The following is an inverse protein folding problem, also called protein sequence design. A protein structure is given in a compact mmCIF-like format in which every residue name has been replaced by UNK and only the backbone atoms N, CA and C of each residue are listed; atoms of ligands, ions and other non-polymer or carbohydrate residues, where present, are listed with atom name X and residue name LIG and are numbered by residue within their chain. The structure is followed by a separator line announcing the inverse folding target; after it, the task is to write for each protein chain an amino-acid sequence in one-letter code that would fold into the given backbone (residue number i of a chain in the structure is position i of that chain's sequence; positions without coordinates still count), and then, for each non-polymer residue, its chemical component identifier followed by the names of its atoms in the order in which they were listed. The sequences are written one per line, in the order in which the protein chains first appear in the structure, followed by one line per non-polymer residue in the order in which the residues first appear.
data_IF_944832334648
#
_entry.id   IF_944832334648
#
_cell.length_a   1.000
_cell.length_b   1.000
_cell.length_c   1.000
_cell.angle_alpha   90.00
_cell.angle_beta   90.00
_cell.angle_gamma   90.00
#
_symmetry.space_group_name_H-M   'P 1'
#
loop_
_entity.id
_entity.type
_entity.pdbx_description
1 polymer ?
#
# COMPACT_ATOMS: atom_id res chain seq x y z
N UNK A 1 2.59 13.76 -20.14
CA UNK A 1 2.12 12.63 -19.60
C UNK A 1 3.26 11.43 -20.50
N UNK A 2 2.80 11.15 -21.24
CA UNK A 2 3.61 9.68 -21.76
C UNK A 2 5.11 9.58 -21.48
N UNK A 3 5.91 10.55 -21.73
CA UNK A 3 7.18 10.60 -21.05
C UNK A 3 7.43 10.45 -20.31
N UNK A 4 6.49 11.05 -19.12
CA UNK A 4 6.94 11.01 -17.30
C UNK A 4 6.66 9.69 -17.04
N UNK A 5 5.49 8.69 -17.94
CA UNK A 5 5.66 7.06 -17.98
C UNK A 5 6.99 6.59 -18.02
N UNK A 6 6.99 6.95 -19.25
CA UNK A 6 8.75 6.39 -20.13
C UNK A 6 9.87 6.56 -18.59
N UNK A 7 10.09 7.66 -18.29
CA UNK A 7 11.08 8.08 -17.95
C UNK A 7 11.40 7.40 -16.26
N UNK A 8 9.86 7.34 -15.51
CA UNK A 8 9.61 6.55 -14.78
C UNK A 8 9.94 4.96 -14.91
N UNK A 9 9.34 4.65 -15.81
CA UNK A 9 9.60 2.95 -16.34
C UNK A 9 11.16 2.95 -16.05
N UNK A 10 12.01 3.76 -16.93
CA UNK A 10 13.17 3.37 -17.12
C UNK A 10 14.29 3.51 -15.89
N UNK A 11 14.15 4.39 -15.19
CA UNK A 11 14.27 4.10 -13.66
C UNK A 11 13.55 2.95 -13.11
N UNK A 12 12.76 2.65 -13.57
CA UNK A 12 12.16 1.38 -12.46
C UNK A 12 12.94 0.07 -12.98
N UNK A 13 13.32 0.08 -13.93
CA UNK A 13 13.86 -0.94 -14.46
C UNK A 13 15.25 -0.75 -14.16
N UNK A 14 16.00 -0.24 -14.34
CA UNK A 14 17.27 -0.14 -13.27
C UNK A 14 17.37 -0.27 -11.86
N UNK A 15 16.36 0.25 -11.02
CA UNK A 15 16.54 -0.57 -9.55
C UNK A 15 16.09 -1.94 -9.82
N UNK A 16 15.07 -2.07 -10.65
CA UNK A 16 14.90 -3.91 -10.54
C UNK A 16 15.96 -4.67 -11.02
N UNK A 17 16.94 -4.19 -11.64
CA UNK A 17 17.82 -4.77 -12.47
C UNK A 17 18.55 -4.88 -11.13
N UNK A 18 18.93 -3.38 -10.56
CA UNK A 18 19.95 -3.20 -9.13
C UNK A 18 19.43 -4.15 -7.84
N UNK A 19 18.40 -4.68 -7.39
CA UNK A 19 18.13 -5.45 -6.42
C UNK A 19 18.18 -7.30 -7.43
N UNK A 20 17.67 -7.44 -8.70
CA UNK A 20 17.95 -8.60 -9.21
C UNK A 20 19.60 -9.06 -9.19
N UNK A 21 20.54 -8.10 -9.49
CA UNK A 21 21.88 -8.21 -9.46
C UNK A 21 22.21 -8.51 -7.76
N UNK A 22 21.21 -8.11 -6.91
CA UNK A 22 22.24 -8.49 -5.44
C UNK A 22 21.50 -9.59 -5.15
N UNK A 23 20.30 -10.28 -5.99
CA UNK A 23 19.67 -11.51 -5.42
C UNK A 23 20.95 -12.54 -6.35
N UNK A 24 21.10 -12.16 -7.43
CA UNK A 24 22.22 -13.01 -8.01
C UNK A 24 23.42 -13.17 -7.46
N UNK A 25 23.87 -12.59 -6.75
CA UNK A 25 25.30 -12.17 -6.14
C UNK A 25 24.75 -12.98 -4.68
N UNK A 26 24.18 -12.64 -4.47
CA UNK A 26 23.52 -13.50 -2.81
C UNK A 26 23.27 -14.86 -3.44
N UNK A 27 22.32 -15.96 -4.32
CA UNK A 27 22.57 -17.02 -4.75
C UNK A 27 23.78 -17.33 -4.90
N UNK A 28 24.81 -16.54 -5.91
CA UNK A 28 25.67 -17.30 -6.21
C UNK A 28 26.85 -17.53 -4.82
N UNK A 29 26.96 -16.28 -3.99
CA UNK A 29 27.97 -16.35 -3.13
C UNK A 29 27.53 -18.00 -2.16
N UNK A 30 26.35 -17.80 -1.53
CA UNK A 30 25.36 -19.05 -1.01
C UNK A 30 25.62 -20.33 -1.73
N UNK A 31 25.62 -20.02 -2.87
CA UNK A 31 26.00 -21.22 -3.66
C UNK A 31 27.13 -22.35 -3.45
N UNK A 32 28.55 -20.72 -3.59
CA UNK A 32 29.95 -21.08 -3.22
C UNK A 32 30.03 -21.88 -2.06
N UNK A 33 29.55 -21.19 -1.30
CA UNK A 33 30.06 -21.16 0.34
C UNK A 33 29.52 -22.81 0.92
N UNK A 34 28.00 -23.14 0.27
CA UNK A 34 27.45 -24.42 0.67
C UNK A 34 27.62 -25.96 0.05
N UNK A 35 27.95 -25.51 -1.21
CA UNK A 35 27.44 -26.77 -2.02
C UNK A 35 28.61 -26.40 -3.10
N UNK A 36 29.68 -25.74 -2.70
CA UNK A 36 31.18 -25.86 -3.57
C UNK A 36 30.90 -25.05 -5.12
N UNK A 37 29.66 -24.84 -5.65
CA UNK A 37 29.12 -24.57 -6.57
C UNK A 37 28.22 -23.60 -6.47
N UNK A 38 28.51 -21.96 -7.10
CA UNK A 38 27.86 -20.98 -6.96
C UNK A 38 26.73 -20.52 -8.09
N UNK A 39 26.62 -21.89 -9.19
CA UNK A 39 25.62 -22.12 -10.49
C UNK A 39 24.17 -23.30 -9.18
N UNK A 40 24.69 -23.45 -8.74
CA UNK A 40 23.41 -24.41 -7.99
C UNK A 40 22.81 -23.18 -7.31
N UNK A 41 23.33 -22.31 -5.96
CA UNK A 41 22.55 -21.18 -5.28
C UNK A 41 21.85 -20.14 -6.31
N UNK A 42 22.65 -20.06 -7.55
CA UNK A 42 22.28 -19.00 -8.50
C UNK A 42 20.94 -19.65 -9.10
N UNK A 43 21.38 -21.01 -9.33
CA UNK A 43 19.68 -21.46 -9.87
C UNK A 43 18.72 -21.73 -8.89
N UNK A 44 18.51 -21.96 -7.87
CA UNK A 44 17.89 -22.20 -6.95
C UNK A 44 17.09 -20.59 -6.26
N UNK A 45 18.58 -19.39 -6.30
CA UNK A 45 17.60 -17.84 -6.26
C UNK A 45 17.02 -17.72 -7.48
N UNK A 46 16.94 -17.68 -8.65
CA UNK A 46 16.24 -17.71 -9.76
C UNK A 46 14.96 -18.25 -9.66
N UNK A 47 14.94 -19.86 -9.45
CA UNK A 47 13.49 -20.71 -9.19
C UNK A 47 12.88 -20.34 -8.11
N UNK A 48 13.26 -19.51 -7.34
CA UNK A 48 12.74 -19.30 -5.76
C UNK A 48 11.93 -18.35 -6.44
N UNK A 49 12.72 -17.20 -7.01
CA UNK A 49 12.19 -16.06 -7.29
C UNK A 49 10.84 -16.24 -8.81
N UNK A 50 11.54 -17.02 -9.49
CA UNK A 50 10.61 -17.21 -10.37
C UNK A 50 9.25 -17.92 -10.15
N UNK A 51 9.48 -18.71 -9.18
CA UNK A 51 7.94 -19.26 -8.33
C UNK A 51 7.15 -17.98 -7.87
N UNK A 52 8.04 -17.20 -6.86
CA UNK A 52 7.31 -16.01 -6.18
C UNK A 52 6.39 -15.08 -7.28
N UNK A 53 7.43 -14.95 -8.40
CA UNK A 53 6.65 -13.67 -9.41
C UNK A 53 5.67 -14.27 -10.18
N UNK A 54 5.98 -15.70 -9.96
CA UNK A 54 4.33 -16.15 -11.10
C UNK A 54 2.96 -16.63 -9.83
N UNK A 55 3.54 -16.51 -8.48
CA UNK A 55 2.11 -16.68 -7.77
C UNK A 55 1.94 -15.74 -7.78
N UNK A 56 2.57 -14.32 -7.49
CA UNK A 56 1.99 -12.82 -7.31
C UNK A 56 1.24 -12.16 -8.62
N UNK A 57 1.78 -12.54 -9.76
CA UNK A 57 0.97 -12.21 -11.37
C UNK A 57 -0.27 -12.86 -11.72
N UNK A 58 -0.28 -13.98 -10.92
CA UNK A 58 -1.82 -14.54 -10.84
C UNK A 58 -2.62 -14.23 -9.59
N UNK A 59 -2.31 -14.28 -8.67
CA UNK A 59 -2.96 -14.23 -7.62
C UNK A 59 -3.19 -13.09 -6.37
N UNK A 60 -1.77 -12.33 -7.15
CA UNK A 60 -1.55 -11.51 -5.59
C UNK A 60 -2.75 -10.63 -5.04
N UNK A 61 -3.14 -9.62 -6.22
CA UNK A 61 -4.70 -9.15 -5.60
C UNK A 61 -5.74 -10.01 -5.04
N UNK A 62 -5.83 -11.10 -5.56
CA UNK A 62 -7.26 -12.08 -4.25
C UNK A 62 -6.36 -12.33 -3.27
N UNK A 63 -4.90 -12.64 -3.25
CA UNK A 63 -4.44 -13.00 -1.86
C UNK A 63 -4.65 -11.81 -0.99
N UNK A 64 -4.36 -10.82 -1.09
CA UNK A 64 -4.43 -9.45 -0.70
C UNK A 64 -5.48 -9.20 -0.36
N UNK A 65 -6.73 -9.09 -1.19
CA UNK A 65 -8.28 -8.73 -1.15
C UNK A 65 -8.88 -10.25 -0.10
N UNK A 66 -8.21 -11.15 -0.08
CA UNK A 66 -8.72 -12.10 0.85
C UNK A 66 -8.12 -12.22 2.10
N UNK A 67 -6.98 -12.04 2.40
CA UNK A 67 -6.22 -11.73 3.62
C UNK A 67 -6.65 -10.30 4.79
N UNK A 68 -6.76 -9.51 3.67
CA UNK A 68 -7.82 -8.62 4.21
C UNK A 68 -9.39 -8.77 4.36
N UNK A 69 -10.01 -9.51 4.16
CA UNK A 69 -11.32 -10.22 4.30
C UNK A 69 -12.34 -8.91 3.52
N UNK A 70 -11.35 -8.14 2.36
CA UNK A 70 -12.32 -7.07 1.67
C UNK A 70 -13.64 -7.94 1.10
N UNK A 71 -14.71 -7.42 0.66
CA UNK A 71 -15.94 -7.44 0.34
C UNK A 71 -16.48 -6.08 -0.73
N UNK A 72 -16.28 -6.71 -2.16
CA UNK A 72 -16.45 -6.07 -3.06
C UNK A 72 -17.90 -5.04 -3.11
N UNK A 73 -18.08 -4.07 -3.48
CA UNK A 73 -19.00 -3.71 -3.40
C UNK A 73 -20.04 -3.01 -4.95
N UNK A 74 -21.43 -2.69 -5.08
CA UNK A 74 -21.61 -2.33 -6.17
C UNK A 74 -22.20 -1.13 -5.91
N UNK A 75 -22.46 -0.09 -6.99
CA UNK A 75 -22.83 1.43 -7.26
C UNK A 75 -24.01 1.77 -5.93
N UNK A 76 -25.05 0.67 -5.78
CA UNK A 76 -26.09 0.68 -4.62
C UNK A 76 -25.72 0.74 -3.15
N UNK A 77 -24.37 0.24 -2.95
CA UNK A 77 -23.87 -0.59 -1.58
C UNK A 77 -23.89 0.67 -0.97
N UNK A 78 -22.75 1.56 -1.32
CA UNK A 78 -22.26 2.70 -0.83
C UNK A 78 -22.18 3.86 -1.65
N UNK A 79 -22.74 4.57 -2.35
CA UNK A 79 -22.62 5.76 -3.43
C UNK A 79 -22.13 6.93 -3.10
N UNK A 80 -21.62 7.24 -1.86
CA UNK A 80 -21.06 8.43 -1.83
C UNK A 80 -19.22 7.72 -2.19
N UNK A 81 -18.84 6.22 -1.76
CA UNK A 81 -17.46 5.75 -2.21
C UNK A 81 -17.51 5.66 -3.74
N UNK A 82 -18.85 4.71 -3.98
CA UNK A 82 -18.64 4.33 -5.68
C UNK A 82 -18.18 5.68 -6.80
N UNK A 83 -18.88 6.86 -6.21
CA UNK A 83 -19.33 8.47 -6.89
C UNK A 83 -17.20 8.81 -6.53
N UNK A 84 -17.24 8.77 -5.51
CA UNK A 84 -15.74 9.52 -5.55
C UNK A 84 -14.77 8.84 -6.43
N UNK A 85 -14.77 7.17 -6.35
CA UNK A 85 -13.96 6.26 -7.62
C UNK A 85 -14.05 6.85 -8.65
N UNK A 86 -15.51 6.70 -9.18
CA UNK A 86 -15.55 7.29 -10.59
C UNK A 86 -15.35 8.42 -11.00
N UNK A 87 -15.30 9.80 -10.19
CA UNK A 87 -14.78 10.76 -10.58
C UNK A 87 -13.43 10.74 -10.61
N UNK A 88 -13.00 10.05 -9.53
CA UNK A 88 -11.59 9.77 -9.17
C UNK A 88 -10.77 9.02 -10.88
N UNK A 89 -11.60 8.06 -11.07
CA UNK A 89 -10.90 7.76 -12.22
C UNK A 89 -11.06 8.48 -13.51
N UNK A 90 -12.11 9.38 -13.83
CA UNK A 90 -12.46 10.19 -14.92
C UNK A 90 -11.37 11.17 -14.65
N UNK A 91 -10.99 11.36 -13.57
CA UNK A 91 -9.92 12.76 -13.63
C UNK A 91 -8.16 12.90 -13.75
N UNK A 92 -8.22 11.58 -13.43
CA UNK A 92 -6.83 10.43 -13.35
C UNK A 92 -6.72 10.28 -14.93
N UNK A 93 -7.82 9.85 -16.01
CA UNK A 93 -8.07 9.45 -17.03
C UNK A 93 -7.65 7.77 -16.96
N UNK A 94 -8.28 7.35 -16.12
CA UNK A 94 -7.80 6.08 -16.11
C UNK A 94 -8.81 5.32 -17.07
N UNK A 95 -8.21 4.23 -18.44
CA UNK A 95 -9.42 3.63 -19.20
C UNK A 95 -10.53 2.93 -18.36
N UNK A 96 -10.03 1.86 -17.56
CA UNK A 96 -10.68 1.03 -16.67
C UNK A 96 -11.13 1.67 -15.47
N UNK A 97 -12.90 1.42 -14.61
CA UNK A 97 -13.32 1.61 -13.66
C UNK A 97 -12.69 0.30 -12.44
N UNK A 98 -11.92 0.89 -11.42
CA UNK A 98 -11.64 0.13 -10.62
C UNK A 98 -12.34 -0.90 -9.63
N UNK A 99 -12.50 -1.93 -9.40
CA UNK A 99 -13.43 -2.56 -8.24
C UNK A 99 -13.16 -2.16 -7.07
N UNK A 100 -14.22 -2.10 -6.46
CA UNK A 100 -14.31 -1.21 -5.53
C UNK A 100 -14.61 -2.00 -4.24
N UNK A 101 -13.60 -1.91 -2.71
CA UNK A 101 -13.38 -2.47 -1.96
C UNK A 101 -14.21 -2.24 -0.88
N UNK A 102 -15.02 -3.08 0.60
CA UNK A 102 -14.63 -2.24 1.60
C UNK A 102 -14.38 -3.11 2.54
N UNK A 103 -13.25 -3.21 3.64
CA UNK A 103 -12.56 -4.10 4.45
C UNK A 103 -13.67 -3.18 5.78
N UNK A 104 -14.30 -4.24 6.74
CA UNK A 104 -14.64 -4.26 7.84
C UNK A 104 -13.77 -4.26 8.60
N UNK A 105 -12.78 -3.12 9.12
CA UNK A 105 -12.06 -2.80 9.96
C UNK A 105 -11.60 -1.09 10.61
N UNK A 106 -11.70 -1.03 11.88
CA UNK A 106 -11.73 0.67 12.33
C UNK A 106 -10.69 1.31 11.94
N UNK A 107 -9.50 0.70 12.01
CA UNK A 107 -8.66 1.35 11.21
C UNK A 107 -8.33 2.02 10.34
N UNK A 108 -7.65 3.25 10.14
CA UNK A 108 -7.79 4.22 8.91
C UNK A 108 -6.73 3.67 7.84
N UNK A 109 -7.55 3.13 7.13
CA UNK A 109 -6.60 2.80 5.68
C UNK A 109 -7.05 2.61 4.20
N UNK A 110 -6.71 2.47 3.29
CA UNK A 110 -6.83 2.50 2.19
C UNK A 110 -5.64 1.75 1.08
N UNK A 111 -5.97 0.68 0.16
CA UNK A 111 -5.22 0.78 -0.63
C UNK A 111 -5.39 0.83 -2.27
N UNK A 112 -4.76 0.38 -3.06
CA UNK A 112 -4.71 0.23 -4.30
C UNK A 112 -4.18 -1.15 -4.60
N UNK A 113 -4.68 -2.18 -5.70
CA UNK A 113 -4.03 -3.15 -5.73
C UNK A 113 -4.30 -4.12 -7.33
N UNK A 114 -3.50 -4.36 -7.84
CA UNK A 114 -3.94 -4.92 -9.50
C UNK A 114 -2.42 -5.70 -10.11
N UNK A 115 -3.11 -6.17 -10.82
CA UNK A 115 -1.80 -6.89 -11.95
C UNK A 115 -1.66 -6.70 -12.88
N UNK A 116 -2.29 -6.49 -13.93
CA UNK A 116 -2.74 -5.22 -14.94
C UNK A 116 -3.61 -4.39 -15.17
N UNK A 117 -3.55 -3.36 -16.10
CA UNK A 117 -4.65 -2.47 -16.83
C UNK A 117 -5.87 -2.69 -16.01
N UNK A 118 -6.45 -4.26 -16.56
CA UNK A 118 -7.75 -4.41 -17.03
C UNK A 118 -8.52 -4.91 -15.14
N UNK A 119 -7.60 -5.33 -14.78
CA UNK A 119 -7.42 -5.93 -12.73
C UNK A 119 -6.65 -4.92 -12.38
N UNK A 120 -7.91 -3.81 -11.75
CA UNK A 120 -7.14 -3.20 -10.28
C UNK A 120 -8.48 -3.10 -9.71
N UNK A 121 -8.11 -2.73 -8.75
CA UNK A 121 -8.78 -2.67 -7.32
C UNK A 121 -8.85 -1.55 -5.95
N UNK A 122 -9.58 -1.07 -5.51
CA UNK A 122 -9.23 -0.04 -4.31
C UNK A 122 -9.92 -0.65 -3.45
N UNK A 123 -9.28 -1.23 -1.93
CA UNK A 123 -9.77 -1.31 -0.91
C UNK A 123 -10.12 -0.70 0.26
N UNK A 124 -10.65 -0.29 0.83
CA UNK A 124 -11.02 0.99 1.84
C UNK A 124 -11.62 0.41 2.65
N UNK A 125 -11.31 0.87 3.92
CA UNK A 125 -11.47 0.51 6.35
C UNK A 125 -12.45 1.20 5.96
N UNK A 126 -13.65 0.42 6.27
CA UNK A 126 -14.40 0.91 7.04
C UNK A 126 -14.27 2.22 8.25
N UNK A 127 -13.56 1.74 8.98
CA UNK A 127 -12.68 2.97 9.60
C UNK A 127 -12.72 4.67 8.98
N UNK A 128 -11.60 4.34 7.74
CA UNK A 128 -11.60 5.59 6.87
C UNK A 128 -12.64 6.15 6.37
N UNK A 129 -13.92 5.34 6.14
CA UNK A 129 -15.25 5.94 5.28
C UNK A 129 -15.85 6.66 6.47
N UNK A 130 -15.88 6.18 7.91
CA UNK A 130 -16.39 7.25 8.93
C UNK A 130 -15.60 8.12 8.92
N UNK A 131 -14.48 8.35 9.16
CA UNK A 131 -13.87 9.44 9.39
C UNK A 131 -13.51 10.76 8.13
N UNK A 132 -13.68 10.38 7.29
CA UNK A 132 -12.91 10.60 6.12
C UNK A 132 -14.30 12.18 5.31
N UNK A 133 -14.49 12.73 5.06
CA UNK A 133 -15.68 13.69 4.58
C UNK A 133 -15.63 13.47 2.81
N UNK A 134 -16.08 14.06 2.15
CA UNK A 134 -16.14 13.48 1.00
C UNK A 134 -14.72 14.21 -0.05
N UNK A 135 -14.25 15.08 0.26
CA UNK A 135 -12.96 16.10 -0.44
C UNK A 135 -12.24 15.18 0.48
N UNK A 136 -12.07 14.76 1.51
CA UNK A 136 -10.99 13.85 2.25
C UNK A 136 -10.96 12.70 1.70
N UNK A 137 -11.93 11.48 1.42
CA UNK A 137 -11.96 10.32 0.90
C UNK A 137 -11.83 10.83 -0.73
N UNK A 138 -11.42 12.17 -1.43
CA UNK A 138 -11.41 12.06 -3.11
C UNK A 138 -9.95 12.23 -2.57
N UNK A 139 -9.15 12.87 -1.89
CA UNK A 139 -7.81 13.20 -2.34
C UNK A 139 -7.12 11.83 -1.84
N UNK A 140 -7.94 11.02 -0.47
CA UNK A 140 -6.70 9.52 -0.48
C UNK A 140 -7.56 8.73 -1.56
N UNK A 141 -8.43 8.40 -2.06
CA UNK A 141 -8.89 7.99 -3.33
C UNK A 141 -7.61 8.55 -4.49
N UNK A 142 -7.88 9.88 -4.77
CA UNK A 142 -7.11 9.99 -5.88
C UNK A 142 -5.52 10.62 -5.93
N UNK A 143 -5.21 10.00 -4.82
CA UNK A 143 -3.75 9.12 -4.47
C UNK A 143 -3.65 7.94 -4.31
N UNK A 144 -4.60 7.10 -4.20
CA UNK A 144 -4.21 5.56 -4.64
C UNK A 144 -4.38 5.34 -6.39
N UNK A 145 -5.39 6.54 -6.99
CA UNK A 145 -5.50 6.09 -8.62
C UNK A 145 -4.28 6.98 -8.97
N UNK A 146 -3.54 7.76 -8.49
CA UNK A 146 -2.09 8.24 -9.09
C UNK A 146 -1.01 7.12 -8.81
N UNK A 147 -1.19 6.18 -7.91
CA UNK A 147 -0.53 4.98 -7.82
C UNK A 147 -0.65 4.01 -8.93
N UNK A 148 -2.09 4.06 -9.28
CA UNK A 148 -2.29 2.92 -10.40
C UNK A 148 -1.67 3.60 -11.81
N UNK A 149 -2.08 4.73 -11.73
CA UNK A 149 -1.83 5.32 -13.19
C UNK A 149 -0.26 5.46 -13.59
N UNK A 150 0.40 5.66 -12.59
CA UNK A 150 1.81 5.80 -12.90
C UNK A 150 2.35 4.22 -12.54
N UNK A 151 1.51 3.30 -12.42
CA UNK A 151 2.37 1.96 -12.82
C UNK A 151 3.08 1.40 -11.23
N UNK A 152 2.61 2.24 -10.14
CA UNK A 152 3.50 1.84 -9.39
C UNK A 152 3.11 0.69 -8.08
N UNK A 153 1.70 0.33 -8.18
CA UNK A 153 1.54 -1.06 -8.00
C UNK A 153 2.07 -1.93 -8.23
N UNK A 154 2.04 -1.70 -9.68
CA UNK A 154 2.79 -3.20 -10.63
C UNK A 154 4.17 -2.95 -10.16
N UNK A 155 4.85 -1.76 -9.83
CA UNK A 155 6.30 -1.91 -9.11
C UNK A 155 6.51 -2.10 -7.88
N UNK A 156 6.14 -1.93 -7.32
CA UNK A 156 5.95 -2.31 -5.75
C UNK A 156 5.84 -3.67 -5.45
N UNK A 157 4.88 -4.49 -6.45
CA UNK A 157 5.15 -5.52 -6.38
C UNK A 157 6.13 -6.45 -6.38
N UNK A 158 6.43 -6.11 -7.89
CA UNK A 158 8.29 -7.00 -8.32
C UNK A 158 9.59 -6.45 -7.34
N UNK A 159 9.40 -5.63 -6.88
CA UNK A 159 10.36 -4.82 -5.49
C UNK A 159 10.16 -5.34 -4.08
N UNK A 160 9.16 -5.57 -4.01
CA UNK A 160 8.55 -6.67 -2.88
C UNK A 160 8.65 -8.08 -3.54
N UNK A 161 8.22 -8.60 -4.30
CA UNK A 161 8.39 -10.13 -4.47
C UNK A 161 10.41 -10.33 -4.72
N UNK A 162 11.00 -9.68 -4.97
CA UNK A 162 12.43 -9.24 -4.55
C UNK A 162 13.09 -8.98 -3.49
N UNK A 163 12.67 -8.21 -2.83
CA UNK A 163 13.19 -8.06 -1.61
C UNK A 163 12.76 -8.97 -0.80
N UNK A 164 11.77 -9.89 -1.01
CA UNK A 164 10.95 -11.14 -0.23
C UNK A 164 12.06 -12.47 -0.61
N UNK A 165 12.31 -12.54 -1.78
CA UNK A 165 13.23 -13.70 -1.94
C UNK A 165 14.66 -13.36 -1.42
N UNK A 166 14.87 -12.33 -1.47
CA UNK A 166 16.36 -11.69 -1.17
C UNK A 166 16.29 -11.92 0.85
N UNK A 167 15.45 -11.62 1.00
CA UNK A 167 15.17 -11.95 2.88
C UNK A 167 15.10 -13.63 3.25
N UNK A 168 14.52 -13.60 2.14
CA UNK A 168 14.13 -15.58 2.49
C UNK A 168 15.62 -16.07 2.45
N UNK A 169 16.41 -15.86 1.40
CA UNK A 169 17.29 -16.72 1.25
C UNK A 169 18.60 -16.28 2.41
N UNK A 170 18.87 -15.22 2.67
CA UNK A 170 19.33 -14.89 3.43
C UNK A 170 19.24 -15.37 4.53
N UNK A 171 18.11 -15.35 5.02
CA UNK A 171 17.45 -15.96 6.57
C UNK A 171 17.79 -17.29 6.73
N UNK A 172 17.91 -18.02 5.12
CA UNK A 172 17.75 -19.48 5.28
C UNK A 172 19.61 -19.54 4.75
N UNK A 173 20.27 -18.53 4.47
CA UNK A 173 21.59 -18.66 4.42
C UNK A 173 21.85 -18.85 5.94
N UNK A 174 21.66 -17.76 6.80
CA UNK A 174 22.30 -17.60 8.14
C UNK A 174 21.54 -18.97 9.18
N UNK A 175 20.42 -19.21 8.52
CA UNK A 175 20.24 -20.64 9.51
C UNK A 175 21.36 -21.47 8.80
N UNK A 176 21.83 -21.88 7.58
CA UNK A 176 22.42 -22.89 7.26
C UNK A 176 23.87 -22.65 7.73
N UNK A 177 24.20 -21.36 8.20
CA UNK A 177 25.54 -21.38 8.92
C UNK A 177 25.43 -21.28 10.39
N UNK A 178 24.48 -20.99 10.84
CA UNK A 178 24.34 -21.22 12.86
C UNK A 178 24.24 -23.11 12.90
N UNK A 179 23.08 -23.35 12.22
CA UNK A 179 22.98 -25.02 12.50
C UNK A 179 23.45 -25.92 10.94
N UNK A 180 24.14 -25.49 10.22
CA UNK A 180 25.26 -26.30 9.81
C UNK A 180 26.19 -26.49 10.04
N UNK A 181 27.41 -25.59 10.55
CA UNK A 181 28.29 -25.36 10.64
C UNK A 181 29.36 -26.33 11.48
N UNK A 182 29.03 -27.86 12.28
CA UNK A 182 28.84 -28.34 12.35
C UNK A 182 30.22 -29.73 12.16
N UNK A 183 30.10 -29.79 10.64
CA UNK A 183 29.81 -30.94 9.89
C UNK A 183 30.05 -30.79 8.44
N UNK A 184 31.25 -30.82 8.01
CA UNK A 184 31.96 -31.24 6.58
C UNK A 184 33.52 -31.74 6.69
N UNK A 185 33.97 -32.30 6.84
CA UNK A 185 35.35 -33.26 6.69
C UNK A 185 36.73 -32.12 5.85
N UNK A 186 37.52 -32.29 7.08
CA UNK A 186 38.57 -32.19 6.61
C UNK A 186 38.84 -33.51 5.29
N UNK A 187 39.39 -33.15 4.45
CA UNK A 187 39.60 -33.51 3.23
C UNK A 187 40.90 -32.88 2.92
N UNK A 188 41.89 -33.12 3.45
CA UNK A 188 42.91 -32.67 2.62
C UNK A 188 42.82 -32.99 1.34
N UNK A 189 43.24 -31.36 0.71
CA UNK A 189 43.94 -31.52 -0.96
C UNK A 189 44.66 -29.80 -0.63
N UNK A 190 45.63 -30.03 -0.52
CA UNK A 190 46.86 -28.59 -1.09
C UNK A 190 46.01 -27.62 -1.91
N UNK A 191 46.13 -26.24 -1.53
CA UNK A 191 46.15 -25.50 -2.48
C UNK A 191 44.61 -24.21 -2.40
N UNK A 192 43.73 -24.85 -1.58
CA UNK A 192 42.45 -23.88 -2.20
C UNK A 192 42.12 -23.25 -0.37
N UNK A 193 42.48 -23.22 0.74
CA UNK A 193 42.09 -22.96 1.60
C UNK A 193 41.63 -21.81 2.22
N UNK A 194 42.63 -20.51 1.57
CA UNK A 194 42.57 -19.16 1.54
C UNK A 194 41.09 -18.65 0.87
N UNK A 195 41.01 -18.98 -0.70
CA UNK A 195 40.04 -18.82 -1.26
C UNK A 195 38.59 -19.32 -1.11
N UNK A 196 38.43 -20.34 -0.06
CA UNK A 196 37.48 -20.54 0.38
C UNK A 196 36.90 -20.24 1.80
N UNK A 197 37.68 -19.58 2.62
CA UNK A 197 37.28 -18.82 3.82
C UNK A 197 37.43 -16.98 3.05
N UNK A 198 37.88 -16.98 2.43
CA UNK A 198 37.28 -15.73 1.79
C UNK A 198 36.07 -15.83 0.93
N UNK A 199 35.58 -16.59 0.40
CA UNK A 199 34.43 -16.27 -0.29
C UNK A 199 33.34 -16.82 0.75
N UNK A 200 33.62 -17.69 2.13
CA UNK A 200 32.54 -18.15 3.01
C UNK A 200 32.67 -16.52 4.20
N UNK A 201 33.12 -15.70 3.96
CA UNK A 201 33.44 -14.81 4.79
C UNK A 201 32.64 -13.01 4.14
N UNK A 202 33.20 -13.36 2.42
CA UNK A 202 31.59 -12.28 1.48
C UNK A 202 30.10 -13.21 1.12
N UNK A 203 30.31 -14.59 1.55
CA UNK A 203 28.41 -14.90 1.50
C UNK A 203 28.11 -14.45 3.34
N UNK A 204 28.66 -14.59 4.07
CA UNK A 204 28.56 -14.09 5.76
C UNK A 204 28.02 -12.52 5.58
N UNK A 205 28.72 -11.54 4.68
CA UNK A 205 28.80 -10.33 4.43
C UNK A 205 27.81 -9.90 3.59
N UNK A 206 27.28 -10.59 2.65
CA UNK A 206 26.29 -10.58 1.46
C UNK A 206 25.13 -10.64 2.61
N UNK A 207 25.01 -11.98 3.26
CA UNK A 207 23.79 -12.30 3.92
C UNK A 207 23.50 -11.25 4.86
N UNK A 208 23.96 -10.15 5.31
CA UNK A 208 23.63 -9.06 6.15
C UNK A 208 23.32 -7.94 5.11
N UNK A 209 24.47 -7.87 4.44
CA UNK A 209 24.70 -6.40 3.45
C UNK A 209 22.82 -6.66 2.24
N UNK A 210 22.80 -7.54 1.76
CA UNK A 210 22.08 -7.68 0.94
C UNK A 210 20.42 -7.07 1.33
N UNK A 211 19.87 -8.00 2.14
CA UNK A 211 18.64 -7.34 2.41
C UNK A 211 18.35 -5.93 3.22
N UNK A 212 19.75 -5.61 3.90
CA UNK A 212 20.01 -4.01 3.92
C UNK A 212 19.88 -3.30 2.47
N UNK A 213 20.33 -3.43 1.38
CA UNK A 213 20.93 -2.79 0.83
C UNK A 213 19.08 -2.79 -0.56
N UNK A 214 18.78 -3.74 -0.62
CA UNK A 214 17.63 -4.38 -0.95
C UNK A 214 16.43 -2.99 -0.44
N UNK A 215 16.05 -3.61 0.84
CA UNK A 215 15.39 -2.41 1.87
C UNK A 215 15.77 -0.95 1.45
N UNK A 216 17.09 -0.40 1.30
CA UNK A 216 17.23 0.53 0.93
C UNK A 216 16.68 1.41 -0.43
N UNK A 217 17.26 0.46 -1.18
CA UNK A 217 16.70 0.62 -2.49
C UNK A 217 15.27 0.52 -2.29
N UNK A 218 14.26 -0.41 -2.00
CA UNK A 218 12.82 -0.59 -1.59
C UNK A 218 12.21 0.95 -1.28
N UNK A 219 12.85 1.66 0.34
CA UNK A 219 12.69 2.69 0.12
C UNK A 219 12.25 3.85 -0.63
N UNK A 220 13.43 3.84 -0.94
CA UNK A 220 14.08 5.15 -1.82
C UNK A 220 13.15 5.56 -3.15
N UNK A 221 12.43 4.55 -3.55
CA UNK A 221 11.64 4.58 -4.34
C UNK A 221 10.85 4.82 -3.88
N UNK A 222 9.74 4.11 -3.15
CA UNK A 222 8.49 4.53 -2.15
C UNK A 222 8.78 5.80 -2.24
N UNK A 223 9.20 6.49 -1.50
CA UNK A 223 9.19 8.05 -1.26
C UNK A 223 9.16 8.85 -1.65
N UNK A 224 9.81 8.76 -3.45
CA UNK A 224 9.63 10.13 -4.45
C UNK A 224 8.46 9.71 -5.25
N UNK A 225 7.69 8.34 -5.49
CA UNK A 225 6.43 8.36 -5.47
C UNK A 225 5.21 8.69 -4.92
N UNK A 226 5.59 8.37 -3.43
CA UNK A 226 4.64 9.09 -2.55
C UNK A 226 4.54 10.16 -2.80
N UNK A 227 5.12 11.66 -3.49
CA UNK A 227 5.21 12.69 -3.44
C UNK A 227 4.44 13.31 -4.73
N UNK A 228 5.02 12.46 -5.54
CA UNK A 228 4.16 11.74 -7.21
C UNK A 228 2.93 11.91 -7.32
N UNK A 229 2.59 10.96 -6.52
CA UNK A 229 0.87 10.41 -6.03
C UNK A 229 0.04 11.73 -4.90
N UNK A 230 0.64 12.49 -4.33
CA UNK A 230 0.32 13.14 -3.62
C UNK A 230 0.03 14.73 -4.30
N UNK A 231 1.11 15.16 -5.39
CA UNK A 231 0.86 15.99 -6.61
C UNK A 231 -0.14 15.56 -7.40
N UNK A 232 -0.21 14.43 -7.79
CA UNK A 232 -1.40 13.94 -8.63
C UNK A 232 -3.00 14.33 -8.18
N UNK A 233 -2.27 13.76 -6.74
CA UNK A 233 -4.14 13.96 -6.44
C UNK A 233 -4.63 15.09 -5.99
N UNK A 234 -3.70 16.07 -5.63
CA UNK A 234 -3.89 17.51 -5.75
C UNK A 234 -4.51 18.19 -7.21
N UNK A 235 -4.11 17.54 -7.94
CA UNK A 235 -4.62 18.04 -9.66
C UNK A 235 -5.52 16.76 -9.94
N UNK A 236 -6.04 16.04 -9.64
CA UNK A 236 -7.03 15.17 -9.60
C UNK A 236 -8.07 16.05 -9.20
N UNK A 237 -7.68 16.28 -8.00
CA UNK A 237 -9.06 16.65 -6.84
C UNK A 237 -9.03 18.38 -6.88
N UNK A 238 -8.40 18.62 -7.58
CA UNK A 238 -8.04 20.32 -7.84
C UNK A 238 -8.68 20.95 -6.18
N UNK A 239 -8.29 20.31 -5.38
CA UNK A 239 -8.17 20.05 -4.41
C UNK A 239 -7.14 20.01 -2.75
N UNK A 240 -6.24 20.55 -3.17
CA UNK A 240 -4.51 20.20 -1.84
C UNK A 240 -5.12 19.66 -0.67
N UNK A 241 -6.04 20.65 0.16
CA UNK A 241 -6.14 20.69 1.61
C UNK A 241 -7.59 19.17 1.97
N UNK A 242 -7.43 18.72 0.71
CA UNK A 242 -8.67 17.65 1.02
C UNK A 242 -7.85 16.47 1.53
N UNK A 243 -6.58 16.19 0.65
CA UNK A 243 -5.54 15.44 1.28
C UNK A 243 -4.44 15.45 2.15
N UNK A 244 -4.60 17.01 2.73
CA UNK A 244 -3.86 17.30 3.53
C UNK A 244 -4.73 17.19 4.67
N UNK A 245 -6.02 17.17 5.02
CA UNK A 245 -6.67 17.44 6.50
C UNK A 245 -7.55 15.56 6.31
N UNK A 246 -6.64 14.82 5.16
CA UNK A 246 -6.99 13.63 5.39
C UNK A 246 -6.08 12.98 6.37
N UNK A 247 -4.43 13.31 5.91
CA UNK A 247 -3.41 12.79 6.37
C UNK A 247 -3.37 13.32 7.49
N UNK A 248 -3.42 14.53 8.31
CA UNK A 248 -3.58 15.05 9.75
C UNK A 248 -4.70 14.18 10.51
N UNK A 249 -5.64 13.92 9.96
CA UNK A 249 -7.04 12.64 10.52
C UNK A 249 -5.88 11.21 10.64
N UNK A 250 -5.25 10.63 9.58
CA UNK A 250 -4.64 9.60 9.45
C UNK A 250 -3.49 9.16 10.65
N UNK A 251 -2.67 10.87 10.49
CA UNK A 251 -1.77 10.60 11.23
C UNK A 251 -2.24 10.89 12.96
N UNK A 252 -2.76 11.11 13.09
CA UNK A 252 -3.41 11.05 14.60
C UNK A 252 -4.41 9.99 15.20
N UNK A 253 -4.44 9.18 14.46
CA UNK A 253 -4.85 7.84 14.36
C UNK A 253 -4.18 6.82 14.80
N UNK A 254 -4.21 5.79 16.38
CA UNK A 254 -3.73 5.33 17.03
C UNK A 254 -4.27 3.93 16.67
N UNK A 255 -5.24 4.47 15.49
CA UNK A 255 -5.91 2.41 15.82
C UNK A 255 -5.15 1.58 14.80
N UNK A 256 -4.76 0.25 15.14
CA UNK A 256 -3.65 -0.91 14.36
C UNK A 256 -4.65 -1.42 13.30
N UNK A 257 -4.60 -1.54 12.30
CA UNK A 257 -4.96 -2.39 11.36
C UNK A 257 -5.15 -3.83 12.37
N UNK A 258 -6.28 -4.49 12.45
CA UNK A 258 -6.42 -5.91 13.19
C UNK A 258 -5.68 -7.23 11.90
N UNK A 259 -5.92 -7.18 11.07
CA UNK A 259 -5.17 -7.73 10.04
C UNK A 259 -3.83 -7.26 9.59
N UNK A 260 -3.07 -6.58 10.52
CA UNK A 260 -1.96 -6.21 9.66
C UNK A 260 -0.55 -7.48 9.96
N UNK A 261 -0.16 -7.49 8.97
CA UNK A 261 1.13 -8.38 8.68
C UNK A 261 2.32 -7.88 8.07
N UNK A 262 3.10 -8.11 8.63
CA UNK A 262 4.41 -7.80 7.96
C UNK A 262 5.16 -7.12 6.72
N UNK A 263 4.15 -8.57 6.30
CA UNK A 263 4.33 -9.01 4.55
C UNK A 263 3.16 -7.90 3.78
N UNK A 264 2.68 -7.51 4.80
CA UNK A 264 1.52 -6.06 3.44
C UNK A 264 1.44 -4.98 4.43
N UNK A 265 2.75 -4.88 5.48
CA UNK A 265 2.69 -3.39 5.74
C UNK A 265 3.17 -2.55 4.84
N UNK A 266 3.78 -2.58 3.42
CA UNK A 266 4.35 -1.67 2.55
C UNK A 266 3.28 -1.62 1.95
N UNK A 267 2.14 -2.21 1.98
CA UNK A 267 0.56 -1.49 1.34
C UNK A 267 -0.10 -0.67 1.67
N UNK A 268 0.24 -0.12 3.12
CA UNK A 268 -0.76 0.73 3.90
C UNK A 268 -0.51 2.26 4.12
N UNK A 269 -1.10 3.11 3.86
CA UNK A 269 -0.80 4.51 3.90
C UNK A 269 0.01 4.95 5.11
N UNK A 270 -0.55 3.89 6.27
CA UNK A 270 0.55 4.26 7.44
C UNK A 270 0.63 2.75 7.77
N UNK A 271 2.44 2.90 8.21
CA UNK A 271 2.77 1.43 8.68
C UNK A 271 2.19 1.42 10.12
N UNK A 272 1.13 0.31 9.74
CA UNK A 272 0.59 -0.08 10.94
C UNK A 272 1.49 -0.74 12.38
N UNK A 273 2.53 -0.83 12.37
CA UNK A 273 3.69 -1.28 13.16
C UNK A 273 4.34 -0.40 13.80
N UNK A 274 3.99 0.48 13.68
CA UNK A 274 4.36 1.82 14.07
C UNK A 274 4.63 2.14 15.95
N UNK A 275 5.90 1.94 16.98
CA UNK A 275 5.96 2.37 18.05
C UNK A 275 4.69 3.27 18.42
N UNK A 276 3.96 3.52 19.92
CA UNK A 276 3.53 3.95 20.04
C UNK A 276 4.38 5.21 21.35
N UNK A 277 3.93 6.34 20.36
CA UNK A 277 4.97 7.45 21.00
C UNK A 277 5.85 7.93 20.20
N UNK A 278 6.44 7.56 19.00
CA UNK A 278 7.72 7.22 17.79
C UNK A 278 6.83 8.73 17.10
N UNK A 279 7.05 9.41 16.56
CA UNK A 279 6.80 10.79 15.94
C UNK A 279 6.98 9.93 14.36
N UNK A 280 5.71 10.33 12.89
CA UNK A 280 6.18 9.80 11.77
C UNK A 280 7.65 10.37 11.09
N UNK A 281 8.27 10.53 11.59
CA UNK A 281 9.43 11.18 10.59
C UNK A 281 10.62 9.91 11.05
N UNK A 282 10.28 8.45 11.32
CA UNK A 282 11.47 7.58 11.39
C UNK A 282 11.79 7.71 9.51
N UNK A 283 13.06 7.80 9.70
CA UNK A 283 13.86 7.67 8.08
C UNK A 283 13.82 6.31 7.81
N UNK A 284 13.34 5.13 8.78
CA UNK A 284 12.74 3.86 8.27
C UNK A 284 11.62 3.47 7.47
N UNK A 285 10.74 4.15 8.06
CA UNK A 285 9.32 4.47 7.02
C UNK A 285 9.28 3.96 5.70
N UNK A 286 8.58 3.31 5.20
CA UNK A 286 7.87 3.54 3.63
C UNK A 286 7.21 4.50 3.02
N UNK A 287 7.22 5.46 3.88
CA UNK A 287 6.44 6.51 3.61
C UNK A 287 7.51 8.11 4.17
N UNK A 288 7.50 8.84 3.27
CA UNK A 288 8.02 10.55 4.03
C UNK A 288 6.98 10.40 4.90
N UNK A 289 7.69 11.24 5.97
CA UNK A 289 7.30 11.96 7.07
C UNK A 289 5.73 12.79 6.69
N UNK A 290 4.42 12.39 7.32
CA UNK A 290 3.48 12.77 6.75
C UNK A 290 3.46 14.17 7.28
N UNK A 291 3.81 14.91 8.45
CA UNK A 291 4.04 16.30 8.85
C UNK A 291 4.72 17.23 7.67
N UNK A 292 5.80 16.55 6.62
CA UNK A 292 6.43 16.64 5.38
C UNK A 292 5.25 16.96 4.32
N UNK A 293 4.18 16.15 3.79
CA UNK A 293 3.31 15.82 3.17
C UNK A 293 2.30 16.69 3.37
N UNK A 294 1.69 16.66 4.53
CA UNK A 294 0.61 17.97 4.97
C UNK A 294 1.13 19.32 4.57
N UNK A 295 2.59 19.64 5.05
CA UNK A 295 3.17 21.06 5.08
C UNK A 295 3.54 21.38 3.50
N UNK A 296 3.47 20.74 2.58
CA UNK A 296 3.57 20.73 1.14
C UNK A 296 2.36 21.40 0.96
N UNK A 297 1.37 20.27 0.93
CA UNK A 297 0.21 20.38 0.05
C UNK A 297 -0.64 21.60 0.78
N UNK A 298 -0.68 21.98 1.75
CA UNK A 298 -1.03 23.83 2.73
C UNK A 298 -0.29 24.20 1.67
N UNK A 299 0.99 24.45 1.59
CA UNK A 299 1.47 25.63 1.13
C UNK A 299 1.48 25.55 -0.53
N UNK A 300 0.79 24.69 -1.35
CA UNK A 300 0.28 25.25 -2.60
C UNK A 300 -0.53 26.53 -3.11
N UNK A 301 -0.31 26.93 -3.81
CA UNK A 301 -1.31 27.84 -4.52
C UNK A 301 -1.85 27.73 -5.63
N UNK A 302 -2.09 26.69 -6.06
CA UNK A 302 -2.94 26.07 -6.80
C UNK A 302 -2.68 24.55 -7.19
N UNK A 303 -3.25 24.20 -8.59
CA UNK A 303 -3.49 22.76 -7.99
C UNK A 303 -2.52 21.73 -8.93
N UNK A 304 -1.52 22.62 -9.61
CA UNK A 304 -1.04 22.08 -10.32
C UNK A 304 0.89 20.86 -10.05
N UNK A 305 0.75 20.27 -10.98
CA UNK A 305 2.15 19.95 -10.62
C UNK A 305 3.31 20.93 -10.39
N UNK A 306 3.07 21.75 -11.17
CA UNK A 306 4.05 23.34 -11.02
C UNK A 306 4.34 23.65 -9.59
N UNK A 307 2.82 23.58 -8.96
CA UNK A 307 2.51 24.47 -8.11
C UNK A 307 2.95 24.03 -6.38
N UNK A 308 2.92 22.26 -6.62
CA UNK A 308 3.33 20.82 -5.93
C UNK A 308 4.61 21.32 -5.84
N UNK A 309 5.62 21.20 -7.20
CA UNK A 309 7.24 21.17 -6.74
C UNK A 309 7.52 22.42 -6.69
N UNK A 310 6.97 23.53 -6.20
CA UNK A 310 7.32 25.15 -5.69
C UNK A 310 7.29 24.87 -4.24
N UNK A 311 6.28 24.47 -3.66
CA UNK A 311 5.71 24.51 -2.69
C UNK A 311 6.91 23.19 -1.85
N UNK A 312 7.26 21.93 -2.55
CA UNK A 312 7.40 21.03 -2.36
C UNK A 312 9.80 21.22 -1.93
N UNK A 313 9.78 22.63 -2.42
CA UNK A 313 11.21 23.25 -3.04
C UNK A 313 10.96 24.30 -1.32
N UNK A 314 9.96 25.20 -1.58
CA UNK A 314 9.87 25.54 0.07
C UNK A 314 10.05 25.19 1.01
N UNK A 315 9.39 23.40 1.37
CA UNK A 315 9.83 22.57 2.30
C UNK A 315 11.33 22.11 2.53
N UNK A 316 11.51 21.50 1.64
CA UNK A 316 12.42 20.51 1.70
C UNK A 316 13.50 20.94 1.15
N UNK A 317 13.93 21.81 0.00
CA UNK A 317 14.82 22.12 -0.91
C UNK A 317 14.57 20.91 -2.21
N UNK A 318 15.27 21.53 -3.53
CA UNK A 318 15.02 21.16 -4.55
C UNK A 318 14.11 20.64 -5.33
N UNK A 319 14.01 19.87 -6.18
CA UNK A 319 13.09 19.41 -6.78
C UNK A 319 12.90 17.73 -7.23
N UNK A 320 11.00 17.43 -7.03
CA UNK A 320 10.37 16.21 -6.64
C UNK A 320 9.93 16.06 -8.32
N UNK A 321 9.26 17.00 -8.82
CA UNK A 321 8.34 16.55 -10.07
C UNK A 321 9.28 16.90 -11.45
N UNK A 322 9.63 15.81 -12.21
CA UNK A 322 9.98 15.81 -13.60
C UNK A 322 9.65 16.87 -14.45
N UNK A 323 11.21 17.75 -14.85
CA UNK A 323 10.79 18.74 -15.45
C UNK A 323 9.81 18.67 -17.42
N UNK A 324 9.84 18.00 -17.21
CA UNK A 324 8.86 16.97 -18.41
C UNK A 324 7.37 17.24 -18.17
N UNK A 325 7.20 16.41 -16.83
CA UNK A 325 5.34 17.03 -15.99
C UNK A 325 5.12 18.64 -15.79
N UNK A 326 6.17 19.22 -15.57
CA UNK A 326 5.60 20.73 -15.61
C UNK A 326 5.28 21.50 -16.18
N UNK A 327 6.11 20.88 -17.66
CA UNK A 327 5.81 21.92 -19.00
C UNK A 327 4.62 21.48 -19.71
N UNK A 328 4.20 20.42 -19.16
CA UNK A 328 2.60 20.17 -20.09
C UNK A 328 1.98 20.20 -18.68
N UNK A 329 1.70 20.81 -17.67
CA UNK A 329 0.99 21.28 -16.25
C UNK A 329 0.46 22.71 -17.27
N UNK A 330 -1.35 22.63 -17.06
CA UNK A 330 -1.90 23.94 -16.94
C UNK A 330 -2.01 24.57 -15.65
N UNK A 331 -2.25 25.81 -15.81
CA UNK A 331 -2.40 26.60 -14.29
C UNK A 331 -3.84 25.97 -13.95
N UNK A 332 -3.78 25.19 -12.58
CA UNK A 332 -5.05 24.69 -11.85
C UNK A 332 -5.78 25.66 -11.18
N UNK A 333 -6.78 26.17 -10.63
CA UNK A 333 -7.25 26.63 -9.97
C UNK A 333 -7.47 25.94 -8.67
N UNK A 334 -7.44 26.49 -7.65
CA UNK A 334 -8.29 25.18 -6.45
C UNK A 334 -9.97 25.60 -6.67
N UNK A 335 -10.25 24.63 -6.32
CA UNK A 335 -12.25 24.54 -6.74
C UNK A 335 -12.22 24.89 -4.74
N UNK A 336 -13.23 25.33 -5.09
CA UNK A 336 -14.00 25.48 -3.39
C UNK A 336 -14.41 23.79 -3.02
N UNK A 337 -14.94 23.79 -1.12
CA UNK A 337 -14.47 22.33 -0.73
C UNK A 337 -16.27 21.96 -1.00
N UNK A 338 -16.54 21.02 -1.59
CA UNK A 338 -17.48 20.28 -1.74
C UNK A 338 -18.86 19.84 -1.11
N UNK A 339 -20.03 20.57 -0.94
CA UNK A 339 -21.32 20.34 -0.08
C UNK A 339 -21.49 18.90 -0.03
N UNK A 340 -21.51 18.65 1.03
CA UNK A 340 -21.84 17.10 1.55
C UNK A 340 -23.44 17.39 1.91
N UNK A 341 -23.83 18.13 2.74
CA UNK A 341 -25.49 17.93 2.66
C UNK A 341 -25.59 17.09 3.99
N UNK A 342 -26.16 16.09 3.98
CA UNK A 342 -26.77 15.26 5.13
C UNK A 342 -25.34 14.41 5.79
N UNK A 343 -24.42 14.60 4.88
CA UNK A 343 -23.09 14.05 5.15
C UNK A 343 -21.89 14.60 6.03
N UNK A 344 -22.41 16.06 6.08
CA UNK A 344 -21.53 16.98 6.77
C UNK A 344 -20.67 16.46 8.10
N UNK A 345 -21.67 16.11 8.83
CA UNK A 345 -21.23 15.09 10.06
C UNK A 345 -20.68 13.67 10.09
N UNK A 346 -20.06 13.44 10.97
CA UNK A 346 -19.33 12.30 11.00
C UNK A 346 -20.23 11.37 11.43
N UNK A 347 -20.93 11.42 12.34
CA UNK A 347 -22.32 10.59 12.91
C UNK A 347 -23.37 10.24 11.50
N UNK A 348 -23.12 11.11 10.30
CA UNK A 348 -23.72 10.91 9.17
C UNK A 348 -23.08 9.74 8.46
N UNK A 349 -21.96 9.77 8.53
CA UNK A 349 -20.84 9.17 7.67
C UNK A 349 -21.29 7.70 8.41
N UNK A 350 -20.71 7.90 9.39
CA UNK A 350 -20.30 6.50 10.31
C UNK A 350 -22.14 5.27 10.09
N UNK A 351 -23.26 6.42 10.10
CA UNK A 351 -24.50 5.41 9.71
C UNK A 351 -24.37 4.88 8.47
N UNK A 352 -24.30 5.83 7.20
CA UNK A 352 -23.90 5.48 6.30
C UNK A 352 -23.14 3.87 5.99
N UNK A 353 -22.01 4.11 6.57
CA UNK A 353 -20.87 3.29 6.25
C UNK A 353 -20.99 1.91 7.48
N UNK A 354 -22.16 1.73 8.46
CA UNK A 354 -22.45 1.06 8.97
C UNK A 354 -23.36 0.37 8.37
N UNK A 355 -24.93 1.03 7.67
CA UNK A 355 -25.84 0.35 7.39
C UNK A 355 -24.79 -0.33 5.90
N UNK A 356 -24.17 0.10 5.27
CA UNK A 356 -23.51 -0.73 3.77
C UNK A 356 -23.06 -2.28 4.36
N UNK A 357 -22.31 -2.07 5.68
CA UNK A 357 -21.34 -3.15 6.20
C UNK A 357 -22.57 -4.68 6.34
N UNK A 358 -24.02 -3.72 7.41
CA UNK A 358 -25.05 -4.87 7.70
C UNK A 358 -25.60 -5.27 6.47
N UNK A 359 -25.91 -4.94 5.22
CA UNK A 359 -26.56 -5.23 3.89
C UNK A 359 -25.49 -6.38 3.29
N UNK A 360 -24.32 -5.73 3.52
CA UNK A 360 -22.81 -6.96 3.08
C UNK A 360 -23.07 -8.06 3.95
N UNK A 361 -23.64 -8.14 4.88
CA UNK A 361 -23.32 -9.18 5.76
C UNK A 361 -25.04 -10.17 5.69
N UNK A 362 -25.95 -9.57 5.10
CA UNK A 362 -27.14 -9.53 4.99
C UNK A 362 -27.43 -9.59 6.63
N UNK A 363 -27.68 -8.79 7.51
CA UNK A 363 -28.20 -8.53 8.56
C UNK A 363 -30.45 -8.11 7.73
N UNK A 364 -30.90 -8.71 8.96
CA UNK A 364 -31.95 -8.39 8.69
C UNK A 364 -32.06 -7.20 9.44
N UNK A 365 -33.63 -6.53 8.90
CA UNK A 365 -33.81 -5.55 9.54
C UNK A 365 -35.24 -5.58 10.13
N UNK A 366 -35.46 -5.50 11.59
CA UNK A 366 -36.92 -5.49 12.26
C UNK A 366 -37.60 -4.13 13.12
N UNK A 367 -38.11 -3.23 12.34
CA UNK A 367 -38.81 -2.03 12.70
C UNK A 367 -40.01 -2.75 14.17
N UNK A 368 -39.88 -1.95 15.31
CA UNK A 368 -40.36 -1.81 16.47
C UNK A 368 -41.28 -1.01 16.37
N UNK A 369 -42.68 -1.28 17.03
CA UNK A 369 -43.20 0.05 17.35
C UNK A 369 -43.45 0.84 17.92
N UNK A 370 -41.84 1.09 18.79
CA UNK A 370 -41.63 2.02 19.65
C UNK A 370 -40.49 2.90 18.40
N UNK A 371 -40.49 2.50 17.57
CA UNK A 371 -39.75 2.98 16.43
C UNK A 371 -38.02 3.34 16.56
N UNK A 372 -38.10 2.06 17.28
CA UNK A 372 -36.60 1.37 17.28
C UNK A 372 -36.40 0.15 16.02
N UNK A 373 -35.47 0.68 15.06
CA UNK A 373 -34.66 -0.18 14.03
C UNK A 373 -33.90 -1.08 15.05
N UNK A 374 -33.95 -2.62 14.67
CA UNK A 374 -33.60 -3.82 14.86
C UNK A 374 -32.74 -4.53 14.18
N UNK A 375 -31.44 -4.53 13.84
CA UNK A 375 -30.25 -5.28 12.95
C UNK A 375 -30.47 -6.81 13.39
N UNK A 376 -30.58 -7.81 12.64
CA UNK A 376 -30.39 -9.00 13.01
C UNK A 376 -29.13 -9.46 12.66
N UNK A 377 -28.19 -10.14 13.18
CA UNK A 377 -27.27 -11.30 12.38
C UNK A 377 -28.33 -11.91 11.76
N UNK A 378 -27.45 -12.59 10.56
CA UNK A 378 -27.93 -14.36 10.05
C UNK A 378 -28.10 -15.24 10.39
N UNK A 379 -27.21 -15.51 11.80
CA UNK A 379 -27.73 -16.70 12.50
C UNK A 379 -28.55 -16.38 13.71
N UNK A 380 -29.20 -15.60 13.53
CA UNK A 380 -30.40 -15.26 14.60
C UNK A 380 -31.64 -15.25 13.86
N UNK A 381 -31.50 -15.56 12.64
CA UNK A 381 -33.05 -15.57 11.62
C UNK A 381 -34.23 -16.82 12.26
N UNK A 382 -35.35 -16.55 12.52
CA UNK A 382 -36.07 -17.47 13.16
C UNK A 382 -36.16 -17.59 14.55
N UNK A 383 -35.57 -16.89 15.30
CA UNK A 383 -35.48 -16.78 16.54
C UNK A 383 -36.46 -15.14 17.10
N UNK A 384 -36.44 -15.40 18.46
CA UNK A 384 -37.61 -14.49 18.90
C UNK A 384 -36.57 -13.21 19.76
N UNK A 385 -36.15 -12.16 19.04
CA UNK A 385 -35.14 -11.23 19.55
C UNK A 385 -36.80 -10.01 20.35
N UNK A 386 -36.09 -9.87 21.49
CA UNK A 386 -36.59 -8.66 22.60
C UNK A 386 -36.05 -7.17 22.07
N UNK A 387 -36.40 -6.67 22.32
CA UNK A 387 -36.75 -5.01 21.85
C UNK A 387 -35.97 -4.62 22.66
N UNK A 388 -34.77 -3.99 23.21
CA UNK A 388 -33.37 -3.63 24.01
C UNK A 388 -34.54 -2.25 24.18
N UNK A 389 -35.33 -1.25 23.82
CA UNK A 389 -36.14 -0.20 24.30
C UNK A 389 -37.56 -0.18 25.16
N UNK A 390 -38.10 -1.36 24.95
CA UNK A 390 -39.68 -1.40 24.84
C UNK A 390 -39.94 -3.18 25.87
N UNK A 391 -38.83 -3.46 24.93
CA UNK A 391 -38.98 -5.21 25.59
C UNK A 391 -40.42 -6.07 25.18
N UNK A 392 -40.50 -5.79 23.75
CA UNK A 392 -41.58 -6.42 23.45
C UNK A 392 -40.29 -7.09 22.33
N UNK A 393 -41.30 -9.01 21.80
CA UNK A 393 -40.64 -9.32 21.06
C UNK A 393 -40.79 -9.30 19.68
N UNK A 394 -39.93 -9.67 18.98
CA UNK A 394 -39.75 -10.16 17.27
C UNK A 394 -39.84 -11.24 16.87
N UNK A 395 -40.61 -11.55 15.91
CA UNK A 395 -39.52 -12.92 15.02
C UNK A 395 -38.84 -12.09 13.94
N UNK A 396 -37.74 -12.82 13.98
CA UNK A 396 -36.21 -12.70 12.45
C UNK A 396 -36.93 -12.90 11.31
#
# INVERSE_FOLDING_TARGET
MWEQIQSNKTRSIMLVIGMGLILVALGYALGMAFTDNGLVGLVIALVLWGIMNLVALTQGDSILLGMANAKEIKPADHPRLYNVVEEMKIASGLDTMPKVYIIDDPALNAFATGRDKNHISVAITSGLLQKLNRDELQGVIGHEMAHIKNRDVSLMVWCSILLGTIVILAQYGSRMFIFGGGSRRSSSNEGGGGAQAILMVAALLLIILAPLFAQLIYFAISRKREYLADASSAQYTRYPEGLASALEKLGASTAQLRSANQATAPMYIINPFRAKGKAAADLTSTHPPISERIRILRSMNGASYHNYDEAFKQVKGGHVIPPTAIKLDHAETIREASDEGPLSTEIGRARETSNALWNMNKYQTVDCDCGVRLRVPPGLKGQEIQCPHCGKTHQT
#
